data_IF_542570460807
#
_entry.id   IF_542570460807
#
_cell.length_a   1.000
_cell.length_b   1.000
_cell.length_c   1.000
_cell.angle_alpha   90.00
_cell.angle_beta   90.00
_cell.angle_gamma   90.00
#
_symmetry.space_group_name_H-M   'P 1'
#
loop_
_entity.id
_entity.type
_entity.pdbx_description
1 polymer ?
#
# COMPACT_ATOMS: atom_id res chain seq x y z
N UNK A 1 22.59 25.10 25.64
CA UNK A 1 21.69 24.01 25.16
C UNK A 1 22.03 22.95 23.92
N UNK A 2 22.26 21.76 23.51
CA UNK A 2 22.37 21.58 22.31
C UNK A 2 21.46 21.29 21.52
N UNK A 3 21.72 21.60 20.22
CA UNK A 3 20.88 20.80 18.95
C UNK A 3 20.19 19.28 18.97
N UNK A 4 18.84 19.38 19.63
CA UNK A 4 18.57 17.48 19.46
C UNK A 4 17.89 17.56 17.84
N UNK A 5 17.88 18.73 17.25
CA UNK A 5 17.08 17.92 15.75
C UNK A 5 18.37 18.87 15.02
N UNK A 6 18.45 17.98 14.36
CA UNK A 6 19.37 17.91 12.68
C UNK A 6 18.72 17.83 11.55
N UNK A 7 18.77 18.88 10.68
CA UNK A 7 17.93 19.30 9.62
C UNK A 7 18.75 18.16 8.14
N UNK A 8 18.43 17.46 8.07
CA UNK A 8 19.07 17.02 6.56
C UNK A 8 18.60 16.79 5.34
N UNK A 9 18.59 17.44 4.43
CA UNK A 9 18.04 17.96 3.06
C UNK A 9 18.71 16.22 2.22
N UNK A 10 17.56 15.48 1.55
CA UNK A 10 17.67 14.89 0.90
C UNK A 10 16.82 15.17 -0.68
N UNK A 11 17.55 14.87 -1.76
CA UNK A 11 16.81 15.22 -3.06
C UNK A 11 16.26 13.78 -3.50
N UNK A 12 15.13 13.80 -4.32
CA UNK A 12 15.09 12.88 -5.22
C UNK A 12 14.54 13.06 -5.89
N UNK A 13 14.18 12.05 -7.06
CA UNK A 13 13.38 12.64 -8.41
C UNK A 13 11.70 12.02 -7.95
N UNK A 14 11.68 11.14 -6.87
CA UNK A 14 10.40 10.50 -6.12
C UNK A 14 10.45 10.42 -4.86
N UNK A 15 9.61 10.99 -4.40
CA UNK A 15 9.89 10.63 -3.20
C UNK A 15 7.98 9.87 -2.68
N UNK A 16 8.67 8.78 -1.93
CA UNK A 16 7.36 7.25 -1.60
C UNK A 16 7.64 7.93 0.35
N UNK A 17 6.11 8.56 0.90
CA UNK A 17 6.06 8.33 2.06
C UNK A 17 5.49 7.21 2.52
N UNK A 18 5.67 6.32 3.45
CA UNK A 18 5.73 5.23 3.70
C UNK A 18 6.06 4.01 3.04
N UNK A 19 6.80 2.90 4.27
CA UNK A 19 7.53 1.91 3.69
C UNK A 19 6.62 0.65 3.96
N UNK A 20 5.56 0.84 3.24
CA UNK A 20 4.78 -1.07 3.56
C UNK A 20 4.31 -1.46 2.04
N UNK A 21 3.95 -2.06 1.91
CA UNK A 21 3.51 -2.65 0.65
C UNK A 21 3.42 -2.27 -0.44
N UNK A 22 2.70 -1.06 -0.22
CA UNK A 22 2.58 -0.20 -1.57
C UNK A 22 3.81 0.78 -1.79
N UNK A 23 4.34 1.50 -0.89
CA UNK A 23 5.55 2.01 -1.27
C UNK A 23 6.34 1.17 -1.33
N UNK A 24 7.00 0.06 -0.80
CA UNK A 24 7.86 -1.15 -1.32
C UNK A 24 7.48 -1.10 -2.79
N UNK A 25 6.43 -1.56 -3.58
CA UNK A 25 6.08 -1.75 -4.90
C UNK A 25 6.24 -0.82 -5.77
N UNK A 26 5.80 -0.03 -5.38
CA UNK A 26 6.13 1.39 -6.26
C UNK A 26 7.83 2.32 -6.50
N UNK A 27 8.23 1.81 -5.55
CA UNK A 27 10.01 2.08 -5.66
C UNK A 27 9.81 0.75 -6.32
N UNK A 28 10.17 -0.57 -6.15
CA UNK A 28 10.29 -1.64 -7.27
C UNK A 28 10.26 -1.21 -8.49
N UNK A 29 8.93 -1.24 -9.05
CA UNK A 29 8.17 -0.51 -10.36
C UNK A 29 9.05 0.86 -10.96
N UNK A 30 9.36 1.52 -10.51
CA UNK A 30 9.87 2.71 -10.82
C UNK A 30 11.10 2.68 -10.85
N UNK A 31 11.84 1.53 -10.38
CA UNK A 31 13.60 1.34 -10.53
C UNK A 31 13.26 0.61 -11.40
N UNK A 32 12.73 -0.50 -11.84
CA UNK A 32 12.84 -1.34 -12.82
C UNK A 32 12.33 -0.58 -14.52
N UNK A 33 11.78 0.49 -14.30
CA UNK A 33 11.09 1.33 -15.72
C UNK A 33 11.72 2.10 -15.64
N UNK A 34 12.62 2.82 -14.71
CA UNK A 34 12.93 4.24 -14.81
C UNK A 34 14.60 3.75 -14.01
N UNK A 35 15.19 3.35 -14.31
CA UNK A 35 16.26 3.05 -13.35
C UNK A 35 17.36 4.35 -12.88
N UNK A 36 17.72 5.21 -14.22
CA UNK A 36 18.10 6.65 -13.80
C UNK A 36 17.05 7.42 -12.42
N UNK A 37 16.13 7.45 -12.20
CA UNK A 37 15.72 7.78 -11.25
C UNK A 37 16.06 7.70 -10.03
N UNK A 38 16.19 8.76 -8.86
CA UNK A 38 16.31 8.68 -7.41
C UNK A 38 15.15 8.32 -6.73
N UNK A 39 15.04 7.21 -6.29
CA UNK A 39 13.43 7.35 -5.57
C UNK A 39 14.26 7.33 -4.48
N UNK A 40 13.81 7.78 -3.25
CA UNK A 40 13.53 7.74 -1.92
C UNK A 40 12.35 7.07 -1.33
N UNK A 41 12.02 6.12 -0.42
CA UNK A 41 11.26 5.85 0.65
C UNK A 41 11.60 6.52 2.34
N UNK A 42 10.05 7.41 2.85
CA UNK A 42 10.57 8.07 3.76
C UNK A 42 9.48 7.05 5.21
N UNK A 43 10.06 6.63 5.53
CA UNK A 43 9.75 5.64 6.56
C UNK A 43 9.93 6.00 8.22
N UNK A 44 8.50 6.07 8.73
CA UNK A 44 8.96 6.58 10.12
C UNK A 44 9.56 5.74 11.27
N UNK A 45 9.32 4.66 10.98
CA UNK A 45 9.52 3.46 11.56
C UNK A 45 10.81 2.41 10.97
N UNK A 46 10.84 1.19 11.28
CA UNK A 46 12.10 0.50 10.59
C UNK A 46 11.65 0.21 9.32
N UNK A 47 12.38 0.16 8.17
CA UNK A 47 11.79 -0.09 6.67
C UNK A 47 11.85 -1.70 6.82
N UNK A 48 12.49 -2.00 7.42
CA UNK A 48 12.82 -3.77 7.53
C UNK A 48 11.57 -4.15 7.77
N UNK A 49 11.51 -3.86 8.90
CA UNK A 49 9.85 -4.24 9.77
C UNK A 49 8.07 -3.49 9.86
N UNK A 50 8.14 -2.53 8.91
CA UNK A 50 7.22 -2.04 8.82
C UNK A 50 5.89 -2.53 7.66
N UNK A 51 4.66 -1.95 8.23
CA UNK A 51 3.85 -2.11 7.15
C UNK A 51 2.93 -3.76 7.75
N UNK A 52 1.99 -3.69 7.01
CA UNK A 52 0.83 -5.04 7.78
C UNK A 52 1.89 -6.52 7.34
N UNK A 53 2.05 -6.19 6.13
CA UNK A 53 3.07 -7.94 5.73
C UNK A 53 4.00 -8.10 6.85
N UNK A 54 4.63 -6.97 6.88
CA UNK A 54 6.05 -7.24 8.17
C UNK A 54 5.54 -7.56 9.06
N UNK A 55 4.15 -7.55 9.74
CA UNK A 55 3.49 -7.81 11.04
C UNK A 55 2.84 -9.10 10.53
N UNK A 56 2.89 -9.60 9.58
CA UNK A 56 1.97 -10.97 9.14
C UNK A 56 0.56 -11.35 8.52
N UNK A 57 0.24 -10.24 7.82
CA UNK A 57 -0.95 -10.20 7.13
C UNK A 57 -0.63 -10.85 5.89
N UNK A 58 -1.41 -12.00 5.69
CA UNK A 58 -0.99 -13.40 4.62
C UNK A 58 -2.09 -13.31 3.89
N UNK A 59 -3.26 -12.55 3.91
CA UNK A 59 -4.89 -12.95 3.05
C UNK A 59 -4.77 -11.88 2.09
N UNK A 60 -5.44 -12.10 1.43
CA UNK A 60 -5.88 -10.77 0.40
C UNK A 60 -7.58 -11.46 0.30
N UNK A 61 -8.70 -10.43 0.53
CA UNK A 61 -9.60 -10.17 0.84
C UNK A 61 -10.62 -9.55 -0.41
N UNK A 62 -11.33 -10.23 -1.61
CA UNK A 62 -11.36 -9.76 -3.00
C UNK A 62 -12.19 -11.36 -3.31
N UNK A 63 -12.70 -10.87 -4.44
CA UNK A 63 -14.06 -11.32 -5.42
C UNK A 63 -13.14 -12.15 -6.46
N UNK A 64 -11.96 -12.61 -6.14
CA UNK A 64 -11.25 -13.27 -6.95
C UNK A 64 -11.12 -15.01 -7.56
N UNK A 65 -12.30 -15.31 -7.00
CA UNK A 65 -12.67 -16.78 -7.53
C UNK A 65 -13.35 -16.73 -7.79
N UNK A 66 -13.41 -17.97 -9.18
CA UNK A 66 -14.18 -17.85 -10.45
C UNK A 66 -15.26 -18.18 -9.73
N UNK A 67 -16.07 -17.27 -10.76
CA UNK A 67 -18.04 -17.52 -10.74
C UNK A 67 -18.51 -16.61 -9.58
N UNK A 68 -17.60 -15.57 -8.94
CA UNK A 68 -17.65 -15.03 -8.32
C UNK A 68 -18.27 -13.33 -8.73
N UNK A 69 -18.89 -12.62 -8.29
CA UNK A 69 -18.79 -11.31 -9.11
C UNK A 69 -18.56 -9.62 -8.09
N UNK A 70 -18.08 -8.70 -8.57
CA UNK A 70 -18.03 -7.62 -7.57
C UNK A 70 -19.20 -7.30 -6.74
N UNK A 71 -20.51 -7.72 -7.09
CA UNK A 71 -21.65 -7.23 -5.67
C UNK A 71 -21.44 -8.31 -5.02
N UNK A 72 -20.95 -9.77 -5.36
CA UNK A 72 -20.77 -10.73 -4.28
C UNK A 72 -19.95 -9.99 -2.89
N UNK A 73 -18.78 -9.43 -3.52
CA UNK A 73 -17.99 -9.09 -2.25
C UNK A 73 -18.49 -7.55 -1.28
N UNK A 74 -19.20 -6.85 -2.34
CA UNK A 74 -19.95 -5.87 -1.79
C UNK A 74 -20.56 -6.12 -0.55
N UNK A 75 -21.73 -6.80 -0.44
CA UNK A 75 -22.55 -7.90 0.21
C UNK A 75 -21.57 -8.02 1.32
N UNK A 76 -20.91 -8.87 0.85
CA UNK A 76 -20.67 -9.78 2.42
C UNK A 76 -19.27 -8.17 2.66
N UNK A 77 -18.68 -7.71 2.43
CA UNK A 77 -18.24 -6.74 2.88
C UNK A 77 -18.80 -5.60 3.77
N UNK A 78 -20.25 -5.65 3.32
CA UNK A 78 -21.47 -4.54 4.03
C UNK A 78 -22.09 -5.48 4.94
N UNK A 79 -22.22 -6.25 5.24
CA UNK A 79 -22.42 -7.48 6.01
C UNK A 79 -21.37 -7.45 7.29
N UNK A 80 -20.20 -7.55 6.85
CA UNK A 80 -18.98 -7.66 7.73
C UNK A 80 -18.68 -6.39 8.25
N UNK A 81 -18.97 -5.51 7.93
CA UNK A 81 -18.81 -3.92 8.33
C UNK A 81 -19.97 -2.94 9.03
N UNK A 82 -21.39 -3.91 8.88
CA UNK A 82 -22.51 -3.54 9.38
C UNK A 82 -23.13 -2.16 8.47
N UNK A 83 -23.13 -2.05 7.51
CA UNK A 83 -23.66 -1.45 6.43
C UNK A 83 -22.98 -0.16 6.37
N UNK A 84 -21.31 0.17 7.35
CA UNK A 84 -20.14 1.16 6.68
C UNK A 84 -19.07 0.31 6.07
N UNK A 85 -19.66 0.70 4.72
CA UNK A 85 -18.51 0.63 3.77
C UNK A 85 -18.43 0.91 2.30
N UNK A 86 -17.47 1.46 1.82
CA UNK A 86 -17.74 2.54 0.54
C UNK A 86 -17.74 1.05 -0.63
N UNK A 87 -18.71 1.49 -1.27
CA UNK A 87 -18.83 0.18 -1.57
C UNK A 87 -18.37 0.36 -3.20
N UNK A 88 -17.88 1.42 -3.17
CA UNK A 88 -16.94 1.65 -5.01
C UNK A 88 -15.76 0.88 -4.42
N UNK A 89 -15.36 1.19 -3.59
CA UNK A 89 -14.04 0.75 -3.16
C UNK A 89 -13.62 -1.24 -3.39
N UNK A 90 -14.73 -1.65 -2.71
CA UNK A 90 -14.27 -2.98 -3.32
C UNK A 90 -14.19 -3.60 -4.70
N UNK A 91 -15.10 -2.75 -5.45
CA UNK A 91 -15.35 -2.89 -7.05
C UNK A 91 -13.77 -2.46 -7.53
N UNK A 92 -13.09 -1.12 -7.00
CA UNK A 92 -11.97 -1.07 -7.63
C UNK A 92 -11.30 -1.60 -7.41
N UNK A 93 -11.17 -2.14 -6.18
CA UNK A 93 -9.51 -2.81 -5.73
C UNK A 93 -9.58 -4.21 -6.26
N UNK A 94 -10.71 -5.26 -6.72
CA UNK A 94 -10.79 -6.50 -7.23
C UNK A 94 -10.09 -5.81 -8.73
N UNK A 95 -10.79 -5.01 -9.45
CA UNK A 95 -10.48 -4.61 -10.81
C UNK A 95 -9.06 -4.70 -11.22
N UNK A 96 -8.03 -4.46 -9.75
CA UNK A 96 -6.79 -3.45 -10.53
C UNK A 96 -6.17 -4.95 -10.28
N UNK A 97 -6.84 -6.34 -9.82
CA UNK A 97 -5.72 -7.15 -9.01
C UNK A 97 -5.96 -8.43 -10.51
N UNK A 98 -6.98 -8.27 -11.40
CA UNK A 98 -7.37 -8.79 -12.31
C UNK A 98 -6.30 -8.26 -13.65
#
# INVERSE_FOLDING_TARGET
>A
MENYMKTEIITSDVLIIGGGTSGCYAALTIAEQNPELKVVIAEKANIIRSGCLAAGVNALNAYITEGRKPEDYVDYATKDANGIVRKDLPVSYTHLTL
#
